data_IF_543163436725
#
_entry.id   IF_543163436725
#
_cell.length_a   1.000
_cell.length_b   1.000
_cell.length_c   1.000
_cell.angle_alpha   90.00
_cell.angle_beta   90.00
_cell.angle_gamma   90.00
#
_symmetry.space_group_name_H-M   'P 1'
#
loop_
_entity.id
_entity.type
_entity.pdbx_description
1 polymer ?
#
# COMPACT_ATOMS: atom_id res chain seq x y z
N UNK A 1 -7.78 -2.26 -16.54
CA UNK A 1 -8.60 -2.32 -15.04
C UNK A 1 -8.37 -0.78 -14.42
N UNK A 2 -9.62 -0.11 -14.23
CA UNK A 2 -9.47 1.08 -13.52
C UNK A 2 -8.67 0.67 -11.91
N UNK A 3 -7.89 1.48 -11.46
CA UNK A 3 -7.34 1.20 -9.91
C UNK A 3 -8.18 1.21 -9.05
N UNK A 4 -9.37 2.04 -9.10
CA UNK A 4 -10.74 1.80 -8.47
C UNK A 4 -11.87 1.07 -8.07
N UNK A 5 -11.92 0.24 -9.55
CA UNK A 5 -12.55 -1.18 -9.68
C UNK A 5 -12.10 -1.73 -9.43
N UNK A 6 -10.26 -2.49 -9.59
CA UNK A 6 -9.54 -3.01 -8.73
C UNK A 6 -9.84 -2.85 -6.86
N UNK A 7 -9.64 -1.94 -6.71
CA UNK A 7 -10.02 -1.54 -5.25
C UNK A 7 -11.28 -1.96 -4.73
N UNK A 8 -12.58 -1.48 -5.18
CA UNK A 8 -13.90 -2.29 -5.29
C UNK A 8 -13.71 -3.68 -5.39
N UNK A 9 -13.11 -4.19 -5.96
CA UNK A 9 -13.29 -5.81 -6.27
C UNK A 9 -12.35 -6.38 -4.54
N UNK A 10 -11.28 -5.94 -4.62
CA UNK A 10 -10.44 -5.96 -2.97
C UNK A 10 -11.29 -5.93 -1.39
N UNK A 11 -12.08 -4.52 -2.12
CA UNK A 11 -13.68 -4.34 -0.51
C UNK A 11 -14.27 -4.95 -0.49
N UNK A 12 -15.04 -5.88 -1.90
CA UNK A 12 -15.79 -6.59 -1.94
C UNK A 12 -15.33 -8.45 -1.86
N UNK A 13 -14.36 -8.79 -2.26
CA UNK A 13 -14.02 -9.95 -1.68
C UNK A 13 -13.47 -10.10 -0.29
N UNK A 14 -12.80 -9.28 0.38
CA UNK A 14 -12.92 -9.23 1.49
C UNK A 14 -14.35 -9.21 2.28
N UNK A 15 -15.33 -8.42 2.21
CA UNK A 15 -16.76 -8.10 2.40
C UNK A 15 -17.36 -9.59 2.38
N UNK A 16 -16.73 -10.00 1.12
CA UNK A 16 -17.93 -11.24 1.26
C UNK A 16 -17.26 -12.81 1.88
N UNK A 17 -16.12 -12.38 2.46
CA UNK A 17 -15.06 -13.26 2.61
C UNK A 17 -15.49 -14.88 1.81
N UNK A 18 -14.68 -13.99 0.17
CA UNK A 18 -13.93 -15.17 -0.45
C UNK A 18 -12.80 -15.64 -0.49
N UNK A 19 -12.47 -16.86 -0.67
CA UNK A 19 -10.89 -17.23 -0.92
C UNK A 19 -9.97 -17.10 -0.43
N UNK A 20 -9.17 -16.96 0.27
CA UNK A 20 -7.65 -16.46 0.51
C UNK A 20 -7.08 -16.60 -1.19
N UNK A 21 -6.91 -17.23 -1.50
CA UNK A 21 -6.44 -17.04 -3.10
C UNK A 21 -7.02 -15.99 -4.03
N UNK A 22 -8.11 -15.95 -3.66
CA UNK A 22 -8.81 -14.70 -4.42
C UNK A 22 -8.23 -13.15 -3.86
N UNK A 23 -8.51 -12.93 -2.80
CA UNK A 23 -7.78 -11.78 -2.57
C UNK A 23 -6.27 -11.63 -2.43
N UNK A 24 -6.02 -12.76 -2.28
CA UNK A 24 -4.22 -12.49 -2.58
C UNK A 24 -3.85 -12.56 -4.27
N UNK A 25 -4.89 -12.81 -4.62
CA UNK A 25 -4.90 -12.55 -6.40
C UNK A 25 -5.15 -10.99 -6.71
N UNK A 26 -5.94 -10.46 -6.30
CA UNK A 26 -6.32 -9.18 -6.25
C UNK A 26 -5.71 -8.08 -5.56
N UNK A 27 -5.08 -8.68 -4.08
CA UNK A 27 -4.12 -7.80 -3.53
C UNK A 27 -2.16 -7.83 -4.43
N UNK A 28 -1.95 -8.73 -5.35
CA UNK A 28 -1.13 -8.87 -6.22
C UNK A 28 -1.38 -8.09 -7.61
N UNK A 29 -2.42 -8.00 -8.26
CA UNK A 29 -2.87 -7.18 -9.36
C UNK A 29 -2.99 -5.44 -8.75
N UNK A 30 -3.46 -5.30 -7.75
CA UNK A 30 -3.15 -4.23 -6.65
C UNK A 30 -2.09 -3.67 -6.69
N UNK A 31 -1.29 -4.06 -5.96
CA UNK A 31 0.43 -3.90 -6.14
C UNK A 31 1.41 -3.62 -7.86
N UNK A 32 1.07 -4.07 -8.81
CA UNK A 32 1.02 -3.92 -9.85
C UNK A 32 0.88 -2.26 -10.56
N UNK A 33 -0.43 -1.79 -10.24
CA UNK A 33 -1.25 -0.43 -10.40
C UNK A 33 -1.03 0.68 -9.44
N UNK A 34 -0.30 0.34 -8.18
CA UNK A 34 -0.25 1.74 -7.43
C UNK A 34 0.71 2.82 -7.71
N UNK A 35 1.06 2.84 -8.46
CA UNK A 35 1.63 4.25 -9.22
C UNK A 35 0.69 4.74 -10.08
N UNK A 36 -0.60 4.34 -9.96
CA UNK A 36 -1.73 5.13 -10.60
C UNK A 36 -2.65 4.95 -9.16
N UNK A 37 -2.89 4.78 -8.40
CA UNK A 37 -3.81 4.52 -7.38
C UNK A 37 -3.68 6.10 -6.91
N UNK A 38 -4.87 6.56 -5.72
CA UNK A 38 -5.10 7.62 -4.47
C UNK A 38 -5.36 7.22 -3.56
N UNK A 39 -5.51 8.14 -2.83
CA UNK A 39 -5.28 7.57 -1.12
C UNK A 39 -6.70 6.73 -0.94
N UNK A 40 -7.95 7.19 -1.64
CA UNK A 40 -9.28 6.67 -1.62
C UNK A 40 -9.29 5.23 -2.00
N UNK A 41 -8.33 4.68 -3.12
CA UNK A 41 -8.31 3.40 -3.26
C UNK A 41 -7.64 2.38 -1.94
N UNK A 42 -6.66 3.03 -1.12
CA UNK A 42 -6.32 2.16 -0.19
C UNK A 42 -6.76 2.09 0.96
N UNK A 43 -7.89 2.41 1.32
CA UNK A 43 -8.52 3.14 2.40
C UNK A 43 -9.72 1.80 2.30
N UNK A 44 -9.45 0.62 2.56
CA UNK A 44 -10.17 -0.58 2.61
C UNK A 44 -10.92 -0.43 3.78
N UNK A 45 -12.13 -0.25 4.37
CA UNK A 45 -12.81 -0.37 5.32
C UNK A 45 -12.80 -2.16 6.27
N UNK A 46 -12.07 -1.70 7.32
CA UNK A 46 -11.70 -2.90 8.66
C UNK A 46 -13.54 -3.33 8.65
N UNK A 47 -14.26 -4.64 8.88
CA UNK A 47 -14.99 -5.61 9.08
C UNK A 47 -15.07 -6.12 9.94
N UNK A 48 -14.03 -5.56 11.23
CA UNK A 48 -13.62 -6.50 12.34
C UNK A 48 -14.95 -6.08 13.37
N UNK A 49 -15.63 -6.46 14.23
CA UNK A 49 -16.52 -6.14 14.97
C UNK A 49 -15.91 -6.53 16.21
N UNK A 50 -14.81 -6.45 16.40
CA UNK A 50 -14.21 -6.42 17.98
C UNK A 50 -13.66 -5.06 17.85
N UNK A 51 -13.68 -3.80 17.12
CA UNK A 51 -13.63 -2.46 17.49
C UNK A 51 -12.15 -2.38 17.44
N UNK A 52 -11.34 -2.85 16.28
CA UNK A 52 -10.11 -2.73 15.92
C UNK A 52 -9.82 -1.55 15.05
N UNK A 53 -8.88 -1.66 14.00
CA UNK A 53 -7.88 -0.09 13.39
C UNK A 53 -9.90 0.03 12.44
N UNK A 54 -9.57 1.49 12.01
CA UNK A 54 -10.64 2.15 11.13
C UNK A 54 -10.67 1.23 9.49
N UNK A 55 -8.95 1.43 9.24
CA UNK A 55 -8.99 0.46 8.16
C UNK A 55 -7.95 -1.09 8.10
N UNK A 56 -8.39 -1.45 7.09
CA UNK A 56 -7.65 -2.85 7.04
C UNK A 56 -6.21 -2.50 6.80
N UNK A 57 -5.30 -1.96 7.52
CA UNK A 57 -4.15 -2.05 7.13
C UNK A 57 -3.46 -3.20 6.67
N UNK A 58 -3.84 -4.23 7.11
CA UNK A 58 -2.92 -5.44 7.27
C UNK A 58 -2.80 -5.93 5.51
N UNK A 59 -4.01 -5.92 4.86
CA UNK A 59 -4.04 -6.03 3.58
C UNK A 59 -3.61 -4.92 2.83
N UNK A 60 -3.29 -3.70 2.91
CA UNK A 60 -2.49 -2.49 2.43
C UNK A 60 -1.01 -3.07 2.46
N UNK A 61 -0.71 -3.51 3.92
CA UNK A 61 0.71 -3.65 4.09
C UNK A 61 1.29 -4.99 2.98
N UNK A 62 0.59 -6.33 2.71
CA UNK A 62 0.78 -6.96 1.96
C UNK A 62 0.49 -6.58 0.26
N UNK A 63 -0.05 -5.56 -0.01
CA UNK A 63 -0.58 -4.85 -1.47
C UNK A 63 1.52 -3.98 -1.38
N UNK A 64 1.77 -3.58 -0.52
CA UNK A 64 2.53 -2.60 -0.87
C UNK A 64 4.22 -3.56 -0.60
N UNK A 65 4.14 -4.41 0.02
CA UNK A 65 4.88 -6.33 -0.15
C UNK A 65 5.09 -6.56 -1.66
N UNK A 66 4.13 -7.03 -1.66
CA UNK A 66 4.07 -7.15 -3.17
C UNK A 66 4.68 -6.46 -4.37
N UNK A 67 4.57 -5.04 -3.98
CA UNK A 67 5.07 -4.23 -4.89
C UNK A 67 6.34 -3.80 -5.05
N UNK A 68 6.99 -4.30 -3.62
CA UNK A 68 8.51 -4.09 -3.26
C UNK A 68 8.89 -5.34 -4.22
N UNK A 69 8.54 -6.59 -3.43
CA UNK A 69 9.24 -7.44 -4.62
C UNK A 69 8.80 -7.78 -5.79
N UNK A 70 7.75 -7.07 -6.40
CA UNK A 70 8.22 -7.34 -7.87
C UNK A 70 9.03 -5.95 -8.69
N UNK A 71 9.24 -5.16 -7.89
CA UNK A 71 10.44 -3.66 -8.19
C UNK A 71 11.83 -4.40 -8.18
N UNK A 72 12.15 -5.47 -6.69
CA UNK A 72 12.99 -6.24 -6.97
C UNK A 72 13.43 -7.27 -7.68
N UNK A 73 12.25 -8.02 -8.03
CA UNK A 73 11.84 -8.78 -9.43
C UNK A 73 12.46 -8.70 -10.50
N UNK A 74 11.83 -7.41 -11.32
CA UNK A 74 11.92 -7.07 -12.43
C UNK A 74 13.94 -6.13 -12.02
N UNK A 75 14.15 -5.50 -10.96
CA UNK A 75 15.29 -5.24 -11.29
C UNK A 75 16.79 -5.95 -11.53
N UNK A 76 16.14 -7.56 -10.83
CA UNK A 76 16.97 -8.37 -10.77
C UNK A 76 17.10 -8.82 -12.58
N UNK A 77 15.95 -9.01 -13.35
CA UNK A 77 15.66 -9.52 -14.55
C UNK A 77 16.42 -8.43 -15.45
N UNK A 78 16.42 -7.49 -15.26
CA UNK A 78 17.20 -6.18 -16.55
C UNK A 78 18.33 -6.23 -16.49
N UNK A 79 18.92 -7.30 -15.72
CA UNK A 79 20.56 -7.50 -16.01
C UNK A 79 20.79 -8.26 -17.22
N UNK A 80 19.76 -8.97 -17.97
CA UNK A 80 19.74 -10.17 -19.04
C UNK A 80 18.79 -9.85 -19.93
N UNK A 81 19.22 -9.20 -21.29
CA UNK A 81 18.48 -8.78 -22.58
C UNK A 81 16.77 -9.14 -22.51
N UNK A 82 16.55 -7.84 -23.22
CA UNK A 82 15.47 -7.63 -23.68
C UNK A 82 13.95 -7.25 -22.55
N UNK A 83 14.05 -5.78 -22.77
CA UNK A 83 12.99 -4.85 -22.76
C UNK A 83 11.41 -5.39 -22.43
N UNK A 84 11.90 -5.54 -20.62
CA UNK A 84 10.28 -4.79 -19.82
C UNK A 84 10.50 -4.24 -18.91
N UNK A 85 9.81 -3.19 -18.90
CA UNK A 85 9.63 -2.04 -17.68
C UNK A 85 9.95 -2.26 -16.28
N UNK A 86 11.44 -1.57 -16.21
CA UNK A 86 11.70 -0.54 -14.78
C UNK A 86 10.48 0.25 -15.19
N UNK A 87 9.78 0.44 -13.82
CA UNK A 87 9.09 1.33 -13.60
C UNK A 87 9.59 2.58 -14.00
N UNK A 88 8.97 3.86 -14.08
CA UNK A 88 9.85 4.89 -14.30
C UNK A 88 10.08 5.31 -12.98
N UNK A 89 11.22 6.37 -12.71
CA UNK A 89 11.40 6.67 -11.32
C UNK A 89 10.28 7.51 -10.62
N UNK A 90 9.30 7.91 -11.69
CA UNK A 90 8.24 8.74 -11.24
C UNK A 90 7.04 7.79 -10.56
N UNK A 91 7.11 6.56 -10.68
CA UNK A 91 5.81 5.67 -10.06
C UNK A 91 6.10 5.44 -8.97
N UNK A 92 7.88 4.93 -8.62
CA UNK A 92 8.26 5.14 -6.84
C UNK A 92 8.39 6.27 -6.53
N UNK A 93 8.28 7.18 -7.04
CA UNK A 93 7.73 8.80 -5.64
C UNK A 93 6.65 8.82 -5.97
N UNK A 94 5.83 8.64 -6.72
CA UNK A 94 4.31 8.39 -6.63
C UNK A 94 3.88 7.52 -5.36
N UNK A 95 4.35 5.94 -5.37
CA UNK A 95 3.96 5.36 -4.56
C UNK A 95 4.44 5.95 -3.23
N UNK A 96 5.89 6.12 -3.12
CA UNK A 96 6.13 6.80 -2.00
C UNK A 96 5.08 8.17 -0.81
N UNK A 97 4.99 8.83 -2.26
CA UNK A 97 3.89 10.12 -1.46
C UNK A 97 2.69 9.69 -1.01
N UNK A 98 2.24 8.17 -1.88
CA UNK A 98 1.33 7.78 -1.61
C UNK A 98 0.71 7.10 -0.52
N UNK A 99 1.74 6.57 -0.23
CA UNK A 99 2.16 5.57 1.50
C UNK A 99 2.37 6.50 2.61
N UNK A 100 3.16 7.97 2.30
CA UNK A 100 3.22 9.41 3.15
C UNK A 100 1.30 9.32 3.40
N UNK A 101 0.44 9.50 2.88
CA UNK A 101 -0.65 10.22 2.74
C UNK A 101 -1.38 9.07 3.50
N UNK A 102 -1.45 8.04 2.88
CA UNK A 102 -1.83 6.80 3.79
C UNK A 102 -1.54 6.64 5.21
N UNK A 103 -0.42 6.24 5.62
CA UNK A 103 0.02 6.58 7.22
C UNK A 103 -0.13 7.73 7.88
N UNK A 104 -0.19 8.84 7.27
CA UNK A 104 -1.22 9.85 7.73
C UNK A 104 -2.50 9.98 8.24
N UNK A 105 -3.37 9.59 7.22
CA UNK A 105 -4.71 9.04 7.26
C UNK A 105 -4.89 8.13 8.36
N UNK A 106 -4.11 7.00 7.84
CA UNK A 106 -3.97 5.70 9.88
C UNK A 106 -3.77 6.22 10.48
N UNK A 107 -2.42 7.33 10.73
CA UNK A 107 -2.70 7.80 11.92
C UNK A 107 -3.25 8.32 13.11
N UNK A 108 -4.25 8.24 12.33
CA UNK A 108 -5.61 9.07 12.74
C UNK A 108 -6.37 8.19 14.26
N UNK A 109 -6.57 7.25 13.48
CA UNK A 109 -6.81 5.93 14.51
C UNK A 109 -6.28 5.68 15.73
N UNK A 110 -6.76 5.85 16.81
CA UNK A 110 -6.06 5.61 18.20
C UNK A 110 -6.15 4.28 18.21
N UNK A 111 -6.93 3.12 17.73
CA UNK A 111 -6.31 1.44 17.35
C UNK A 111 -5.15 1.32 16.75
N UNK A 112 -4.80 2.13 15.91
CA UNK A 112 -3.58 1.48 15.07
C UNK A 112 -2.59 1.60 16.23
N UNK A 113 -1.88 0.12 16.11
CA UNK A 113 -0.60 -0.13 16.93
C UNK A 113 0.95 0.45 16.62
N UNK A 114 1.77 1.16 17.39
CA UNK A 114 2.94 1.18 17.15
C UNK A 114 3.50 0.07 16.08
N UNK A 115 3.51 -1.03 16.63
CA UNK A 115 4.16 -1.64 15.76
C UNK A 115 3.90 -2.01 14.05
N UNK A 116 2.39 -1.86 13.76
CA UNK A 116 1.58 -1.68 12.43
C UNK A 116 2.19 -0.05 11.83
N UNK A 117 2.20 0.83 12.43
CA UNK A 117 2.70 2.00 11.77
C UNK A 117 4.02 2.13 11.60
N UNK A 118 5.27 1.50 12.36
CA UNK A 118 6.41 1.15 12.05
C UNK A 118 6.73 0.10 10.64
N UNK A 119 6.07 -1.19 10.72
CA UNK A 119 6.04 -1.78 9.79
C UNK A 119 5.82 -1.50 8.39
N UNK A 120 4.54 -0.28 8.34
CA UNK A 120 3.83 0.22 6.86
C UNK A 120 5.11 1.63 6.45
N UNK A 121 5.89 2.02 7.49
CA UNK A 121 6.74 3.18 7.49
C UNK A 121 8.11 2.61 6.79
N UNK A 122 8.51 1.68 7.16
CA UNK A 122 9.67 0.44 6.60
C UNK A 122 9.47 0.08 5.67
N UNK A 123 8.48 0.30 4.76
CA UNK A 123 7.54 -0.60 3.70
C UNK A 123 7.90 0.93 2.40
N UNK A 124 7.79 2.13 2.81
CA UNK A 124 8.31 2.90 1.49
C UNK A 124 9.68 2.98 1.22
N UNK A 125 9.56 2.98 -0.06
CA UNK A 125 11.07 3.04 -0.89
C UNK A 125 11.79 4.41 -0.04
N UNK A 126 13.36 3.94 -0.28
CA UNK A 126 14.00 4.88 0.40
C UNK A 126 14.39 5.91 -0.93
N UNK A 127 14.62 4.94 -2.38
CA UNK A 127 14.34 5.79 -3.60
C UNK A 127 12.85 6.89 -3.76
N UNK A 128 11.89 6.64 -3.01
CA UNK A 128 11.08 7.80 -3.68
C UNK A 128 11.23 8.92 -3.42
N UNK A 129 12.32 9.33 -2.67
CA UNK A 129 12.68 10.96 -1.99
C UNK A 129 11.22 11.21 -1.03
N UNK A 130 11.21 10.45 -0.02
CA UNK A 130 10.10 10.69 0.69
C UNK A 130 10.15 12.09 1.18
N UNK A 131 9.17 12.95 1.24
CA UNK A 131 9.52 14.21 1.41
C UNK A 131 9.73 14.13 3.22
N UNK A 132 10.46 14.59 3.85
CA UNK A 132 10.63 15.22 5.01
C UNK A 132 9.26 14.98 5.95
N UNK A 133 8.91 16.12 5.69
CA UNK A 133 7.62 16.95 5.80
C UNK A 133 6.19 15.41 5.62
N UNK A 134 6.35 15.11 4.86
CA UNK A 134 5.22 13.77 4.77
C UNK A 134 5.11 12.56 5.80
N UNK A 135 6.11 12.43 6.44
CA UNK A 135 6.72 11.72 7.32
C UNK A 135 6.42 12.24 9.11
N UNK A 136 7.06 13.16 9.15
CA UNK A 136 7.07 13.83 10.20
C UNK A 136 5.53 14.41 10.29
N UNK A 137 4.57 14.67 9.58
CA UNK A 137 3.24 14.66 9.88
C UNK A 137 2.38 13.92 10.10
N UNK A 138 2.95 12.43 9.30
CA UNK A 138 2.41 11.34 9.88
C UNK A 138 2.46 10.88 11.46
N UNK A 139 3.99 11.32 11.78
CA UNK A 139 4.43 10.91 12.87
C UNK A 139 3.71 12.18 13.68
N UNK A 140 3.45 13.32 13.89
CA UNK A 140 3.26 14.36 14.45
C UNK A 140 1.44 13.69 14.82
N UNK A 141 0.90 13.31 13.74
CA UNK A 141 -0.93 12.51 14.13
C UNK A 141 -0.61 11.45 14.94
N UNK A 142 0.32 10.93 14.52
CA UNK A 142 0.02 9.59 15.32
C UNK A 142 0.26 9.62 16.83
N UNK A 143 1.22 10.96 17.21
CA UNK A 143 1.74 10.73 18.76
C UNK A 143 0.97 11.72 19.14
N UNK A 144 -0.56 12.46 18.81
CA UNK A 144 -0.95 13.31 19.60
C UNK A 144 -2.22 12.65 19.81
#
# INVERSE_FOLDING_TARGET
MSVSFLSMLVRAAIYLDTTVACRLDLEKRMATQLGQAVLDDLLIPSYSFTGDTLFDVDTVQRIMSNYLEFQIGNHFVIKGDDEYFSPPQSDIERVGKLMENYLAEISTDRNLSVAKFISLAELIPEQSKPTEDGMYRALDIYLK
#
